data_IF_341469456582
#
_entry.id   IF_341469456582
#
_cell.length_a   1.000
_cell.length_b   1.000
_cell.length_c   1.000
_cell.angle_alpha   90.00
_cell.angle_beta   90.00
_cell.angle_gamma   90.00
#
_symmetry.space_group_name_H-M   'P 1'
#
loop_
_entity.id
_entity.type
_entity.pdbx_description
1 polymer ?
#
# COMPACT_ATOMS: atom_id res chain seq x y z
N UNK A 1 -1.35 -18.98 -40.08
CA UNK A 1 -2.39 -18.95 -38.77
C UNK A 1 -1.37 -19.94 -37.71
N UNK A 2 -0.43 -20.66 -37.98
CA UNK A 2 0.25 -21.34 -36.99
C UNK A 2 1.10 -20.18 -35.91
N UNK A 3 1.75 -19.09 -36.47
CA UNK A 3 2.46 -18.39 -36.02
C UNK A 3 1.74 -17.72 -34.72
N UNK A 4 0.71 -17.31 -34.97
CA UNK A 4 -0.18 -16.54 -34.02
C UNK A 4 -0.18 -17.27 -32.81
N UNK A 5 -0.63 -17.97 -32.83
CA UNK A 5 -0.90 -19.65 -31.53
C UNK A 5 0.27 -19.21 -30.72
N UNK A 6 1.83 -19.62 -30.92
CA UNK A 6 2.81 -19.62 -30.33
C UNK A 6 2.93 -18.47 -29.84
N UNK A 7 2.66 -17.44 -30.05
CA UNK A 7 2.92 -15.98 -29.31
C UNK A 7 1.89 -15.77 -28.27
N UNK A 8 0.69 -16.42 -28.47
CA UNK A 8 -0.11 -16.35 -27.61
C UNK A 8 0.16 -17.44 -26.53
N UNK A 9 0.70 -18.63 -26.60
CA UNK A 9 0.87 -19.50 -25.36
C UNK A 9 2.16 -18.50 -24.90
N UNK A 10 3.12 -18.25 -25.50
CA UNK A 10 4.35 -17.87 -25.03
C UNK A 10 4.07 -16.25 -23.64
N UNK A 11 3.06 -15.61 -24.23
CA UNK A 11 2.43 -14.63 -23.21
C UNK A 11 1.88 -15.26 -21.75
N UNK A 12 0.83 -16.42 -22.30
CA UNK A 12 0.38 -16.79 -21.08
C UNK A 12 1.60 -17.70 -20.22
N UNK A 13 2.82 -18.19 -20.68
CA UNK A 13 3.38 -18.58 -20.18
C UNK A 13 4.22 -17.75 -19.63
N UNK A 14 4.44 -16.37 -19.82
CA UNK A 14 5.39 -15.50 -19.47
C UNK A 14 4.51 -14.52 -17.85
N UNK A 15 3.10 -14.69 -18.27
CA UNK A 15 2.12 -14.01 -17.66
C UNK A 15 2.33 -14.93 -16.09
N UNK A 16 2.17 -16.35 -16.65
CA UNK A 16 2.34 -17.08 -15.02
C UNK A 16 3.58 -17.76 -14.35
N UNK A 17 4.61 -17.51 -15.26
CA UNK A 17 5.89 -17.47 -14.83
C UNK A 17 6.02 -15.73 -14.14
N UNK A 18 5.59 -14.72 -14.28
CA UNK A 18 6.11 -13.73 -13.58
C UNK A 18 5.23 -13.57 -12.36
N UNK A 19 3.72 -14.38 -12.14
CA UNK A 19 3.24 -14.85 -11.19
C UNK A 19 3.87 -15.29 -9.92
N UNK A 20 4.64 -16.59 -10.15
CA UNK A 20 5.12 -17.32 -9.37
C UNK A 20 6.29 -17.87 -8.67
N UNK A 21 7.22 -16.53 -9.83
CA UNK A 21 8.90 -16.61 -8.71
C UNK A 21 8.82 -15.05 -9.21
N UNK A 22 8.68 -14.06 -8.34
CA UNK A 22 8.98 -12.42 -8.07
C UNK A 22 10.26 -12.13 -8.36
N UNK A 23 11.58 -13.19 -7.71
CA UNK A 23 12.36 -12.65 -7.90
C UNK A 23 13.12 -12.89 -8.91
N UNK A 24 12.90 -14.11 -9.88
CA UNK A 24 13.24 -14.37 -11.19
C UNK A 24 12.11 -13.53 -12.29
N UNK A 25 11.11 -13.54 -11.76
CA UNK A 25 10.12 -12.68 -12.82
C UNK A 25 10.05 -11.73 -13.62
N UNK A 26 11.11 -10.76 -12.98
CA UNK A 26 11.60 -9.61 -13.17
C UNK A 26 12.66 -9.56 -14.97
N UNK A 27 13.54 -10.44 -14.52
CA UNK A 27 14.32 -10.42 -15.44
C UNK A 27 13.36 -11.50 -16.77
N UNK A 28 13.10 -12.71 -16.21
CA UNK A 28 12.06 -13.33 -17.13
C UNK A 28 10.93 -12.46 -18.07
N UNK A 29 10.32 -11.62 -17.32
CA UNK A 29 9.53 -10.78 -17.97
C UNK A 29 10.01 -9.80 -18.75
N UNK A 30 11.02 -9.36 -18.80
CA UNK A 30 11.96 -8.40 -19.49
C UNK A 30 12.65 -9.29 -20.90
N UNK A 31 12.58 -9.90 -20.72
CA UNK A 31 13.13 -11.61 -21.97
C UNK A 31 11.62 -11.48 -22.65
N UNK A 32 10.69 -11.82 -21.82
CA UNK A 32 9.15 -12.20 -22.82
C UNK A 32 8.83 -10.79 -23.25
N UNK A 33 9.19 -9.83 -22.97
CA UNK A 33 8.66 -8.31 -23.59
C UNK A 33 9.33 -8.39 -24.93
N UNK A 34 10.92 -8.53 -24.91
CA UNK A 34 11.45 -7.80 -26.13
C UNK A 34 11.03 -9.39 -26.93
N UNK A 35 11.88 -10.64 -26.94
CA UNK A 35 10.88 -11.56 -27.97
C UNK A 35 9.52 -10.97 -28.83
N UNK A 36 8.66 -11.43 -28.31
CA UNK A 36 7.66 -10.85 -28.92
C UNK A 36 7.50 -9.53 -29.48
N UNK A 37 8.21 -8.58 -29.28
CA UNK A 37 8.52 -7.01 -29.92
C UNK A 37 9.00 -7.20 -31.06
N UNK A 38 10.46 -7.75 -30.25
CA UNK A 38 11.20 -8.22 -31.93
C UNK A 38 10.46 -9.08 -32.71
N UNK A 39 9.43 -10.12 -32.53
CA UNK A 39 9.14 -10.65 -33.52
C UNK A 39 7.81 -9.88 -33.86
N UNK A 40 7.36 -8.96 -33.52
CA UNK A 40 6.29 -8.03 -34.04
C UNK A 40 6.90 -6.97 -35.30
N UNK A 41 7.93 -6.73 -34.67
CA UNK A 41 9.13 -5.53 -35.82
C UNK A 41 9.58 -6.60 -36.89
N UNK A 42 9.02 -8.02 -36.75
CA UNK A 42 9.84 -8.57 -38.18
C UNK A 42 8.31 -8.86 -38.81
N UNK A 43 7.33 -8.96 -37.99
CA UNK A 43 5.70 -9.54 -38.62
C UNK A 43 5.42 -8.33 -39.09
N UNK A 44 5.15 -6.98 -38.74
CA UNK A 44 5.10 -5.99 -39.25
C UNK A 44 5.19 -5.39 -40.86
N UNK A 45 6.37 -5.60 -41.03
CA UNK A 45 6.52 -5.00 -42.83
C UNK A 45 5.85 -5.85 -43.42
N UNK A 46 4.63 -7.37 -43.55
CA UNK A 46 4.35 -8.18 -44.38
C UNK A 46 2.94 -7.58 -44.11
N UNK A 47 2.08 -6.97 -43.32
CA UNK A 47 0.90 -6.92 -42.98
C UNK A 47 0.33 -5.45 -44.06
N UNK A 48 0.65 -5.05 -44.50
CA UNK A 48 0.47 -3.84 -44.89
C UNK A 48 -1.21 -3.27 -44.54
N UNK A 49 -0.74 -2.57 -42.96
CA UNK A 49 -1.62 -2.18 -42.54
C UNK A 49 -1.30 -0.52 -42.74
N UNK A 50 -2.09 0.17 -43.31
CA UNK A 50 -1.62 1.76 -43.71
C UNK A 50 -1.83 2.33 -41.86
N UNK A 51 -1.08 3.16 -42.30
CA UNK A 51 -0.98 4.22 -40.97
C UNK A 51 -1.74 4.67 -39.78
N UNK A 52 -3.26 3.87 -39.77
CA UNK A 52 -4.29 3.64 -39.07
C UNK A 52 -4.14 2.46 -38.41
N UNK A 53 -4.05 1.60 -38.84
CA UNK A 53 -3.96 0.29 -38.27
C UNK A 53 -2.82 -0.06 -37.21
N UNK A 54 -1.39 0.29 -37.54
CA UNK A 54 -0.32 0.26 -36.70
C UNK A 54 -0.80 1.06 -35.43
N UNK A 55 -1.24 2.35 -35.30
CA UNK A 55 -1.69 3.33 -34.09
C UNK A 55 -2.51 2.54 -33.39
N UNK A 56 -3.43 1.57 -33.59
CA UNK A 56 -4.79 0.75 -32.77
C UNK A 56 -4.26 -0.23 -32.56
N UNK A 57 -2.64 -0.94 -33.16
CA UNK A 57 -2.28 -2.22 -32.24
C UNK A 57 -1.06 -1.70 -31.02
N UNK A 58 -0.49 -0.40 -31.09
CA UNK A 58 -0.09 0.47 -30.36
C UNK A 58 -0.29 0.95 -29.02
N UNK A 59 -1.91 1.58 -29.71
CA UNK A 59 -2.59 2.06 -28.80
C UNK A 59 -3.31 0.71 -27.43
N UNK A 60 -3.35 -0.61 -28.27
CA UNK A 60 -4.13 -1.75 -27.36
C UNK A 60 -3.45 -2.37 -26.48
N UNK A 61 -1.86 -1.85 -27.12
CA UNK A 61 -0.48 -2.65 -26.49
C UNK A 61 -0.57 -1.83 -24.63
N UNK A 62 -0.75 -0.21 -25.44
CA UNK A 62 -0.49 0.82 -24.08
C UNK A 62 -1.51 0.63 -22.90
N UNK A 63 -2.89 0.18 -23.88
CA UNK A 63 -4.19 0.20 -22.90
C UNK A 63 -3.77 -0.86 -22.30
N UNK A 64 -3.44 -2.34 -22.59
CA UNK A 64 -3.49 -3.48 -21.63
C UNK A 64 -2.10 -3.01 -20.71
N UNK A 65 -0.91 -2.14 -20.52
CA UNK A 65 -0.45 -2.39 -19.93
C UNK A 65 -0.76 -1.23 -18.30
N UNK A 66 -2.05 -0.94 -19.24
CA UNK A 66 -2.16 0.55 -17.61
C UNK A 66 -3.71 0.00 -16.69
N UNK A 67 -3.90 -1.43 -17.57
CA UNK A 67 -5.13 -2.21 -16.83
C UNK A 67 -4.39 -3.09 -15.44
N UNK A 68 -3.48 -3.23 -15.31
CA UNK A 68 -2.31 -4.20 -14.27
C UNK A 68 -2.36 -3.95 -12.88
N UNK A 69 -2.68 -2.38 -12.54
CA UNK A 69 -2.29 -2.25 -11.08
C UNK A 69 -3.58 -1.89 -10.32
N UNK A 70 -3.97 -2.46 -10.38
CA UNK A 70 -5.29 -2.01 -9.25
C UNK A 70 -4.86 -3.66 -8.04
N UNK A 71 -3.40 -3.67 -8.04
CA UNK A 71 -3.12 -4.08 -6.06
C UNK A 71 -2.85 -2.29 -5.48
N UNK A 72 -3.89 -1.67 -5.54
CA UNK A 72 -3.73 -0.18 -4.46
C UNK A 72 -3.30 -0.45 -3.23
N UNK A 73 -2.57 -0.15 -3.05
CA UNK A 73 -1.79 0.39 -1.59
C UNK A 73 -2.73 1.47 -1.38
N UNK A 74 -3.46 1.82 -0.04
CA UNK A 74 -4.07 2.94 -0.01
C UNK A 74 -3.18 3.97 -0.13
N UNK A 75 -3.34 4.80 -0.79
CA UNK A 75 -2.46 6.28 -1.04
C UNK A 75 -3.65 7.09 0.22
N UNK A 76 -2.65 7.52 1.02
CA UNK A 76 -3.23 8.24 1.70
C UNK A 76 -3.98 9.62 1.06
N UNK A 77 -4.50 10.35 2.03
CA UNK A 77 -5.24 11.54 1.87
C UNK A 77 -5.14 12.50 3.20
N UNK A 78 -5.04 13.53 2.84
CA UNK A 78 -4.90 14.69 3.98
C UNK A 78 -6.39 15.12 4.36
N UNK A 79 -7.53 14.98 3.68
CA UNK A 79 -8.78 15.37 4.14
C UNK A 79 -9.36 14.23 4.73
N UNK A 80 -9.18 12.82 4.58
CA UNK A 80 -9.68 11.95 5.61
C UNK A 80 -8.82 10.70 5.15
N UNK A 81 -9.24 9.71 6.06
CA UNK A 81 -9.22 8.39 6.03
C UNK A 81 -9.62 7.44 4.68
N UNK A 82 -8.65 6.73 4.68
CA UNK A 82 -8.42 5.67 3.35
C UNK A 82 -8.25 4.22 3.86
N UNK A 83 -8.94 3.04 3.81
CA UNK A 83 -8.63 1.82 3.76
C UNK A 83 -7.89 1.15 1.99
N UNK A 84 -6.83 0.07 2.37
CA UNK A 84 -7.15 -0.79 1.35
C UNK A 84 -6.11 -2.04 2.20
N UNK A 85 -5.91 -2.78 1.48
CA UNK A 85 -5.40 -4.24 1.41
C UNK A 85 -4.60 -4.86 0.65
N UNK A 86 -3.45 -5.41 1.58
CA UNK A 86 -1.68 -5.54 0.64
C UNK A 86 -1.36 -6.84 1.38
N UNK A 87 -0.87 -7.64 0.90
CA UNK A 87 -0.05 -9.16 1.62
C UNK A 87 -0.67 -9.64 2.50
N UNK A 88 -2.00 -10.17 2.75
CA UNK A 88 -2.83 -10.16 3.07
C UNK A 88 -3.43 -9.11 4.81
N UNK A 89 -3.17 -7.68 4.71
CA UNK A 89 -3.12 -6.94 5.67
C UNK A 89 -3.45 -6.16 5.04
N UNK A 90 -4.92 -5.83 5.87
CA UNK A 90 -5.45 -5.16 6.01
C UNK A 90 -5.27 -3.24 6.70
N UNK A 91 -5.58 -2.53 5.79
CA UNK A 91 -4.80 -1.13 5.82
C UNK A 91 -5.58 0.03 5.98
N UNK A 92 -5.49 0.77 6.63
CA UNK A 92 -5.61 2.25 7.24
C UNK A 92 -4.77 3.39 7.32
N UNK A 93 -4.94 4.26 6.41
CA UNK A 93 -4.21 5.79 6.24
C UNK A 93 -4.48 6.89 6.62
N UNK A 94 -4.25 8.00 6.85
CA UNK A 94 -4.04 9.44 6.78
C UNK A 94 -3.13 10.02 6.51
N UNK A 95 -2.94 10.97 5.46
CA UNK A 95 -1.65 12.02 5.46
C UNK A 95 -1.75 13.50 5.96
N UNK A 96 -1.30 14.12 5.97
CA UNK A 96 -1.30 15.79 6.02
C UNK A 96 -0.01 16.23 5.57
N UNK A 97 -0.02 16.40 4.23
CA UNK A 97 1.09 17.50 3.63
C UNK A 97 2.35 16.41 3.33
N UNK A 98 3.15 17.45 2.71
CA UNK A 98 4.79 16.17 2.46
C UNK A 98 5.22 15.47 3.56
N UNK A 99 5.02 13.92 3.62
CA UNK A 99 6.14 12.91 4.45
C UNK A 99 5.36 12.76 5.60
N UNK A 100 4.46 13.42 5.72
CA UNK A 100 3.20 13.23 7.35
C UNK A 100 2.23 11.68 6.74
N UNK A 101 2.02 11.09 7.87
CA UNK A 101 1.29 10.15 7.68
C UNK A 101 0.74 9.50 8.90
N UNK A 102 0.00 8.87 9.44
CA UNK A 102 -1.33 8.34 10.39
C UNK A 102 -0.88 6.43 9.38
N UNK A 103 -0.35 5.29 9.80
CA UNK A 103 -0.46 4.26 9.23
C UNK A 103 -0.99 3.01 10.36
N UNK A 104 -2.11 2.24 9.83
CA UNK A 104 -2.16 1.36 10.73
C UNK A 104 -2.67 -0.05 9.77
N UNK A 105 -1.95 -0.79 10.21
CA UNK A 105 -2.39 -2.46 9.91
C UNK A 105 -2.97 -3.29 10.40
N UNK A 106 -3.35 -4.10 10.06
CA UNK A 106 -4.47 -4.92 10.73
C UNK A 106 -4.37 -6.36 10.38
N UNK A 107 -3.91 -7.48 11.11
CA UNK A 107 -3.83 -9.07 10.29
C UNK A 107 -4.87 -9.60 10.36
N UNK A 108 -5.44 -10.01 9.32
CA UNK A 108 -6.79 -10.61 9.50
C UNK A 108 -6.48 -12.22 8.96
N UNK A 109 -5.21 -12.43 8.54
CA UNK A 109 -4.70 -13.71 8.30
C UNK A 109 -4.37 -14.64 9.18
N UNK A 110 -4.12 -14.07 10.34
CA UNK A 110 -3.58 -14.72 11.92
C UNK A 110 -1.99 -14.58 11.84
N UNK A 111 -1.20 -14.52 10.91
CA UNK A 111 0.15 -14.44 11.04
C UNK A 111 1.06 -13.54 12.03
N UNK A 112 1.81 -13.48 12.92
CA UNK A 112 2.22 -13.03 13.78
C UNK A 112 3.15 -11.96 13.58
N UNK A 113 2.57 -10.41 14.34
CA UNK A 113 3.56 -9.12 14.00
C UNK A 113 3.08 -8.28 13.09
N UNK A 114 1.61 -8.36 12.23
CA UNK A 114 1.69 -7.09 11.56
C UNK A 114 0.58 -6.34 11.59
N UNK A 115 -0.38 -6.47 13.56
CA UNK A 115 -0.83 -5.27 13.64
C UNK A 115 -0.02 -4.21 14.45
N UNK A 116 -0.47 -3.20 14.27
CA UNK A 116 0.20 -2.10 15.04
C UNK A 116 0.03 -0.38 13.67
N UNK A 117 -0.10 0.77 14.84
CA UNK A 117 0.06 1.74 14.38
C UNK A 117 1.59 2.60 14.37
N UNK A 118 2.08 2.28 13.25
CA UNK A 118 2.98 3.49 12.59
C UNK A 118 2.76 5.36 12.48
N UNK A 119 3.75 6.37 12.51
CA UNK A 119 3.69 7.72 12.29
C UNK A 119 4.90 8.11 11.53
N UNK A 120 4.65 8.70 10.90
CA UNK A 120 5.74 9.82 9.89
C UNK A 120 5.88 10.77 9.78
N UNK A 121 6.22 11.76 10.27
CA UNK A 121 6.77 13.18 10.51
C UNK A 121 7.68 13.30 9.36
N UNK A 122 7.14 14.79 8.26
CA UNK A 122 8.62 15.03 7.10
C UNK A 122 9.59 13.92 6.97
N UNK A 123 8.62 12.52 6.74
CA UNK A 123 9.48 11.37 6.19
C UNK A 123 9.94 10.51 6.89
N UNK A 124 9.94 10.95 8.02
CA UNK A 124 10.94 10.11 9.27
C UNK A 124 9.99 9.55 10.39
N UNK A 125 10.40 8.27 11.09
CA UNK A 125 9.37 7.80 11.83
C UNK A 125 10.21 8.13 13.23
N UNK A 126 9.29 8.26 14.51
CA UNK A 126 9.60 8.54 15.55
C UNK A 126 11.28 8.08 16.36
N UNK A 127 12.42 8.52 16.73
CA UNK A 127 13.39 7.96 17.32
C UNK A 127 13.29 7.25 18.70
N UNK A 128 12.07 8.12 19.83
CA UNK A 128 12.24 7.87 21.03
C UNK A 128 11.43 6.78 21.77
N UNK A 129 11.13 6.75 22.51
CA UNK A 129 10.09 5.46 23.19
C UNK A 129 8.48 5.94 23.65
N UNK A 130 8.25 7.38 23.04
CA UNK A 130 7.01 7.82 23.19
C UNK A 130 6.65 9.37 22.38
N UNK A 131 5.51 9.44 22.35
CA UNK A 131 4.75 10.00 21.05
C UNK A 131 3.93 11.17 21.86
N UNK A 132 3.76 11.92 21.62
CA UNK A 132 2.64 12.85 22.40
C UNK A 132 1.53 12.45 21.01
N UNK A 133 0.27 12.50 21.68
CA UNK A 133 -0.87 13.03 20.71
C UNK A 133 -1.80 13.53 21.15
N UNK A 134 -2.76 14.50 21.04
CA UNK A 134 -3.64 15.51 21.62
C UNK A 134 -4.99 15.60 20.52
N UNK A 135 -5.72 15.23 20.99
CA UNK A 135 -7.03 14.31 20.28
C UNK A 135 -8.10 16.01 20.62
N UNK A 136 -8.60 16.43 19.22
CA UNK A 136 -9.42 17.51 19.55
C UNK A 136 -9.32 18.50 20.23
N UNK A 137 -7.92 19.28 20.34
CA UNK A 137 -7.09 19.88 21.53
C UNK A 137 -7.47 19.79 22.90
N UNK A 138 -7.61 18.33 23.67
CA UNK A 138 -7.59 17.77 24.72
C UNK A 138 -6.53 18.13 25.26
N UNK A 139 -6.20 17.51 26.52
CA UNK A 139 -5.04 17.49 27.22
C UNK A 139 -4.06 16.31 26.52
N UNK A 140 -2.73 16.71 26.45
CA UNK A 140 -2.02 15.89 25.57
C UNK A 140 -1.66 14.48 26.08
N UNK A 141 -1.61 13.50 25.73
CA UNK A 141 -1.66 12.41 26.18
C UNK A 141 0.31 11.14 25.37
N UNK A 142 0.98 11.36 26.95
CA UNK A 142 2.17 10.31 26.41
C UNK A 142 1.73 8.91 25.65
N UNK A 143 2.21 8.33 24.71
CA UNK A 143 1.63 7.32 24.23
C UNK A 143 3.20 6.55 23.72
N UNK A 144 3.27 5.52 24.64
CA UNK A 144 4.90 4.73 24.48
C UNK A 144 4.32 3.87 22.98
N UNK A 145 5.93 3.76 22.59
CA UNK A 145 6.02 3.06 21.26
C UNK A 145 7.07 2.28 21.69
N UNK A 146 7.37 1.04 20.33
CA UNK A 146 8.79 0.71 20.51
C UNK A 146 8.85 0.69 18.81
N UNK A 147 10.22 0.61 18.54
CA UNK A 147 10.39 0.91 17.47
C UNK A 147 10.07 1.69 16.54
N UNK A 148 9.70 2.93 16.73
CA UNK A 148 9.06 4.32 15.89
C UNK A 148 7.34 3.43 15.66
N UNK A 149 6.67 2.48 16.72
CA UNK A 149 5.32 1.67 16.52
C UNK A 149 4.83 1.44 17.48
N UNK A 150 3.16 1.73 17.59
CA UNK A 150 2.74 1.09 18.76
C UNK A 150 2.01 -0.25 18.56
N UNK A 151 3.19 -1.23 19.06
CA UNK A 151 2.58 -2.83 18.41
C UNK A 151 1.53 -3.69 19.47
N UNK A 152 1.01 -4.31 18.88
CA UNK A 152 0.29 -4.90 19.66
C UNK A 152 0.03 -6.88 20.05
N UNK A 153 1.71 -7.04 20.31
CA UNK A 153 1.63 -8.59 20.12
C UNK A 153 2.28 -8.36 21.79
N UNK A 154 1.88 -8.15 22.56
CA UNK A 154 2.14 -8.34 24.05
C UNK A 154 1.06 -7.54 25.28
N UNK A 155 0.47 -8.14 26.34
CA UNK A 155 -0.24 -7.87 26.95
C UNK A 155 -0.69 -6.33 26.90
N UNK A 156 0.60 -5.53 27.22
CA UNK A 156 0.83 -4.11 27.67
C UNK A 156 0.76 -3.70 25.96
N UNK A 157 1.31 -3.85 25.04
CA UNK A 157 1.29 -3.15 23.91
C UNK A 157 -0.32 -3.41 23.43
N UNK A 158 -1.25 -4.80 23.64
CA UNK A 158 -2.58 -4.51 23.41
C UNK A 158 -3.06 -3.40 23.97
N UNK A 159 -2.85 -2.93 25.05
CA UNK A 159 -3.99 -2.37 25.76
C UNK A 159 -3.79 -0.60 24.91
N UNK A 160 -2.34 -0.87 25.15
CA UNK A 160 -1.95 0.89 24.32
C UNK A 160 -2.19 0.93 22.72
N UNK A 161 -2.55 -0.03 22.27
CA UNK A 161 -3.23 -0.27 20.69
C UNK A 161 -4.30 0.07 20.71
N UNK A 162 -5.12 -0.67 21.40
CA UNK A 162 -6.65 -0.70 21.44
C UNK A 162 -6.95 0.86 22.20
N UNK A 163 -6.40 1.02 23.05
CA UNK A 163 -6.35 2.68 22.93
C UNK A 163 -6.46 3.68 22.38
N UNK A 164 -5.09 3.84 21.80
CA UNK A 164 -5.16 4.65 20.47
C UNK A 164 -5.83 4.39 19.52
N UNK A 165 -6.51 3.28 18.62
CA UNK A 165 -7.60 2.91 17.64
C UNK A 165 -8.61 3.36 18.43
N UNK A 166 -8.92 3.33 19.69
CA UNK A 166 -10.82 3.97 20.27
C UNK A 166 -10.63 5.86 19.83
N UNK A 167 -9.47 5.83 20.48
CA UNK A 167 -9.42 7.47 20.20
C UNK A 167 -8.72 7.88 18.85
N UNK A 168 -8.35 7.03 18.28
CA UNK A 168 -8.38 7.64 16.68
C UNK A 168 -9.81 7.33 16.14
N UNK A 169 -10.88 6.60 16.27
CA UNK A 169 -11.85 6.25 15.73
C UNK A 169 -12.74 7.30 16.46
N UNK A 170 -12.94 7.74 17.25
CA UNK A 170 -14.35 8.72 18.00
C UNK A 170 -13.76 10.15 17.96
N UNK A 171 -12.49 10.59 17.69
CA UNK A 171 -12.05 12.41 17.35
C UNK A 171 -12.44 12.54 16.26
N UNK A 172 -12.27 13.85 15.84
CA UNK A 172 -12.13 14.78 15.04
C UNK A 172 -11.04 15.01 14.13
N UNK A 173 -10.00 14.94 15.11
CA UNK A 173 -8.63 15.70 14.97
C UNK A 173 -7.57 14.42 15.53
N UNK A 174 -6.07 14.50 15.28
CA UNK A 174 -5.14 13.99 16.25
C UNK A 174 -4.20 15.36 15.69
N UNK A 175 -3.48 16.06 17.05
CA UNK A 175 -1.74 16.50 16.88
C UNK A 175 -1.05 15.64 17.53
N UNK A 176 0.08 15.00 16.59
CA UNK A 176 0.75 14.19 17.15
C UNK A 176 2.53 15.02 16.72
N UNK A 177 3.09 14.84 17.92
CA UNK A 177 4.38 15.73 18.34
C UNK A 177 5.34 14.31 19.02
N UNK A 178 6.49 14.00 18.08
CA UNK A 178 7.47 13.75 18.44
C UNK A 178 8.64 14.33 19.71
N UNK A 179 9.42 13.27 20.66
CA UNK A 179 10.40 13.96 20.97
C UNK A 179 11.51 14.70 20.90
N UNK A 180 11.69 15.05 19.40
CA UNK A 180 12.58 15.86 18.39
C UNK A 180 11.89 17.58 18.28
N UNK A 181 11.01 17.35 18.57
CA UNK A 181 9.87 18.40 18.17
C UNK A 181 9.17 19.14 16.72
N UNK A 182 9.17 17.40 16.22
CA UNK A 182 8.38 17.20 14.70
C UNK A 182 7.24 17.21 15.11
N UNK A 183 6.43 18.38 14.47
CA UNK A 183 4.23 17.66 14.68
C UNK A 183 4.03 17.91 13.31
N UNK A 184 2.56 17.06 13.46
CA UNK A 184 1.72 17.60 12.53
C UNK A 184 0.52 17.32 13.09
N UNK A 185 -0.85 17.94 12.35
CA UNK A 185 -2.06 17.66 12.81
C UNK A 185 -2.88 16.96 11.46
N UNK A 186 -3.40 15.72 12.03
CA UNK A 186 -4.37 15.06 11.07
C UNK A 186 -5.72 14.97 11.43
N UNK A 187 -6.70 15.05 10.11
CA UNK A 187 -7.85 14.63 10.57
C UNK A 187 -8.00 13.11 10.85
N UNK A 188 -9.50 13.19 11.47
CA UNK A 188 -9.92 11.50 11.72
C UNK A 188 -11.05 11.22 11.34
N UNK A 189 -11.33 12.63 9.95
CA UNK A 189 -12.52 12.42 9.07
C UNK A 189 -12.47 10.91 8.83
N UNK A 190 -13.80 9.52 9.03
CA UNK A 190 -13.90 8.59 8.45
C UNK A 190 -12.58 7.12 8.48
N UNK A 191 -11.68 7.79 9.46
CA UNK A 191 -11.03 6.70 10.47
C UNK A 191 -11.71 5.70 11.12
N UNK A 192 -13.54 5.89 11.55
CA UNK A 192 -13.84 4.84 12.21
C UNK A 192 -14.10 3.15 11.07
N UNK A 193 -14.72 4.09 9.86
CA UNK A 193 -14.72 3.30 9.22
C UNK A 193 -13.54 2.63 7.95
N UNK A 194 -12.18 3.41 8.24
CA UNK A 194 -11.46 2.70 7.44
C UNK A 194 -10.74 1.73 8.08
N UNK A 195 -10.70 2.19 9.14
CA UNK A 195 -9.95 0.73 10.10
C UNK A 195 -10.49 0.03 10.52
N UNK A 196 -11.82 -0.21 10.86
CA UNK A 196 -12.98 -1.27 11.07
C UNK A 196 -12.75 -1.92 12.05
N UNK A 197 -12.87 -3.13 12.64
CA UNK A 197 -12.63 -3.92 13.73
C UNK A 197 -11.30 -4.40 13.73
N UNK A 198 -10.74 -4.20 14.18
CA UNK A 198 -8.86 -4.90 14.02
C UNK A 198 -8.35 -5.41 15.32
N UNK A 199 -8.48 -6.63 15.42
CA UNK A 199 -8.32 -7.23 16.33
C UNK A 199 -6.19 -7.38 16.77
N UNK A 200 -6.23 -6.84 17.65
CA UNK A 200 -4.74 -7.03 18.09
C UNK A 200 -4.05 -8.23 17.97
N UNK A 201 -2.89 -8.30 17.87
CA UNK A 201 -1.98 -9.51 17.31
C UNK A 201 -1.81 -10.44 19.10
N UNK A 202 -2.32 -10.03 19.90
CA UNK A 202 -1.93 -10.61 21.54
C UNK A 202 -3.63 -11.08 21.88
N UNK A 203 -4.64 -10.60 21.13
CA UNK A 203 -6.02 -10.95 21.63
C UNK A 203 -6.28 -12.30 20.89
N UNK A 204 -5.82 -12.50 19.80
CA UNK A 204 -6.03 -13.67 19.35
C UNK A 204 -5.61 -14.75 19.60
#
# INVERSE_FOLDING_TARGET
MKGLGNVFALMVVGVVVAVTAPQIGLWVGLAFLVVPLVALFRLLPQLHLGHRGFGIAVAAIVATTAIGSHYASAFGRDDKWVSGWGQGVAEAIVTHGPGNQIYVTCNESGGAGSTGISFMLAGKAPTGDNITLTFDNENPEQIWISNGEITSNCRACMGNYEYTIRRLKSHNSVHVLFENGDNARFTLQGSNKAIKDCVPDFAR
#
